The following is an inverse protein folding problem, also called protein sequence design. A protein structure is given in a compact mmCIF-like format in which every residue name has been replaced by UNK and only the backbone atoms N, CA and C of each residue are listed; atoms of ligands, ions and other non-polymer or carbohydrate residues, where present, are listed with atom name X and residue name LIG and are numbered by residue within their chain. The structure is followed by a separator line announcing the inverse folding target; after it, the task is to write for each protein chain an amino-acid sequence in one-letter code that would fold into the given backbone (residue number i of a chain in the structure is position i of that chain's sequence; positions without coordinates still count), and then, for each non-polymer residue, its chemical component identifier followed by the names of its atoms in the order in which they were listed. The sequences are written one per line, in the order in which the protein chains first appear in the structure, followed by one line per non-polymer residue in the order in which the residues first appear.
data_IF_433409953502
#
_entry.id   IF_433409953502
#
_cell.length_a   1.000
_cell.length_b   1.000
_cell.length_c   1.000
_cell.angle_alpha   90.00
_cell.angle_beta   90.00
_cell.angle_gamma   90.00
#
_symmetry.space_group_name_H-M   'P 1'
#
loop_
_entity.id
_entity.type
_entity.pdbx_description
1 polymer ?
#
# COMPACT_ATOMS: atom_id res chain seq x y z
N UNK A 1 23.88 8.73 7.68
CA UNK A 1 23.74 7.84 6.76
C UNK A 1 22.02 7.34 6.73
N UNK A 2 21.33 8.47 6.04
CA UNK A 2 19.97 7.83 6.15
C UNK A 2 19.87 7.30 4.63
N UNK A 3 19.92 5.99 4.32
CA UNK A 3 19.37 5.82 2.71
C UNK A 3 18.00 5.80 2.85
N UNK A 4 17.69 6.76 2.05
CA UNK A 4 16.64 7.01 1.23
C UNK A 4 16.44 5.85 0.20
N UNK A 5 16.69 4.67 0.77
CA UNK A 5 16.19 3.83 -0.61
C UNK A 5 14.94 3.58 -1.02
N UNK A 6 14.70 3.38 -2.08
CA UNK A 6 13.56 4.22 -3.19
C UNK A 6 12.17 3.10 -2.45
N UNK A 7 11.54 3.94 -1.35
CA UNK A 7 10.42 3.30 -0.83
C UNK A 7 9.42 4.31 -2.27
N UNK A 8 9.35 3.28 -3.65
CA UNK A 8 8.37 3.64 -4.46
C UNK A 8 7.23 4.25 -4.50
N UNK A 9 6.21 3.85 -3.61
CA UNK A 9 5.16 4.24 -2.98
C UNK A 9 4.96 4.54 -1.83
N UNK A 10 4.15 5.11 -1.72
CA UNK A 10 3.93 5.37 0.27
C UNK A 10 2.41 4.54 0.66
N UNK A 11 3.07 3.96 2.30
CA UNK A 11 1.60 3.11 2.53
C UNK A 11 0.21 4.14 3.69
N UNK A 12 -0.36 3.63 4.21
CA UNK A 12 -1.51 4.33 4.88
C UNK A 12 -1.07 5.48 6.10
N UNK A 13 -1.07 6.83 5.83
CA UNK A 13 -0.94 7.30 6.53
C UNK A 13 0.62 7.69 6.39
N UNK A 14 1.11 7.63 5.09
CA UNK A 14 2.34 8.28 4.54
C UNK A 14 2.12 8.80 3.85
N UNK A 15 2.98 10.26 3.72
CA UNK A 15 3.11 11.91 3.39
C UNK A 15 3.10 10.96 2.01
N UNK A 16 1.86 11.90 0.41
CA UNK A 16 2.00 11.87 -0.78
C UNK A 16 2.33 13.02 -1.43
N UNK A 17 2.65 12.85 -2.72
CA UNK A 17 2.45 14.20 -3.74
C UNK A 17 2.95 13.14 -5.12
N UNK A 18 2.95 14.71 -5.91
CA UNK A 18 3.38 14.00 -7.37
C UNK A 18 4.53 13.31 -7.69
N UNK A 19 5.35 13.27 -6.76
CA UNK A 19 6.30 12.56 -6.73
C UNK A 19 6.49 11.39 -5.85
N UNK A 20 5.61 11.61 -5.06
CA UNK A 20 5.96 10.23 -3.84
C UNK A 20 4.49 9.63 -3.98
N UNK A 21 4.14 9.03 -4.88
CA UNK A 21 2.61 8.24 -5.12
C UNK A 21 2.59 7.13 -3.98
N UNK A 22 0.75 6.92 -3.77
CA UNK A 22 0.91 6.12 -3.21
C UNK A 22 0.85 4.47 -3.41
N UNK A 23 0.82 3.72 -2.53
CA UNK A 23 0.96 2.01 -3.25
C UNK A 23 -0.35 1.75 -3.82
N UNK A 24 -0.56 0.56 -4.42
CA UNK A 24 -1.22 -0.08 -5.25
C UNK A 24 -2.61 -0.51 -3.92
N UNK A 25 -3.80 0.01 -3.83
CA UNK A 25 -4.94 0.21 -2.89
C UNK A 25 -5.14 1.10 -2.07
N UNK A 26 -4.13 2.49 -2.07
CA UNK A 26 -3.85 3.76 -1.38
C UNK A 26 -4.04 4.59 -2.26
N UNK A 27 -4.91 5.74 -2.25
CA UNK A 27 -5.04 6.88 -2.91
C UNK A 27 -4.05 8.11 -2.36
N UNK A 28 -4.01 9.32 -2.88
CA UNK A 28 -2.89 10.19 -2.21
C UNK A 28 -4.48 10.99 -1.48
N UNK A 29 -5.02 11.05 -0.23
CA UNK A 29 -5.86 12.04 -0.42
C UNK A 29 -5.59 13.62 -0.05
N UNK A 30 -5.89 14.37 -1.24
CA UNK A 30 -5.22 15.70 -0.81
C UNK A 30 -6.33 16.48 -0.66
N UNK A 31 -6.10 17.13 -0.02
CA UNK A 31 -7.09 18.66 0.59
C UNK A 31 -7.02 19.08 -1.07
N UNK A 32 -8.49 19.80 -2.15
CA UNK A 32 -8.20 20.38 -3.02
C UNK A 32 -7.41 21.53 -3.32
N UNK A 33 -6.89 21.87 -2.38
CA UNK A 33 -5.87 23.52 -2.49
C UNK A 33 -4.38 22.55 -2.16
N UNK A 34 -4.22 21.99 -1.67
CA UNK A 34 -2.39 21.29 -1.78
C UNK A 34 -2.46 19.96 -2.78
N UNK A 35 -1.22 20.27 -3.28
CA UNK A 35 -0.78 19.22 -4.14
C UNK A 35 -0.17 17.69 -3.84
N UNK A 36 -0.12 18.20 -2.28
CA UNK A 36 0.36 17.13 -0.95
C UNK A 36 -0.76 16.50 -0.60
N UNK A 37 -1.00 14.99 0.11
CA UNK A 37 -0.97 14.78 0.83
C UNK A 37 -1.06 13.49 1.48
N UNK A 38 -1.76 12.82 2.39
CA UNK A 38 -1.55 11.19 3.00
C UNK A 38 -2.08 10.37 1.99
N UNK A 39 -1.60 9.12 2.34
CA UNK A 39 -2.16 8.08 1.48
C UNK A 39 -3.18 7.44 2.31
N UNK A 40 -4.66 7.43 2.05
CA UNK A 40 -5.58 6.64 2.36
C UNK A 40 -6.24 5.42 1.92
N UNK A 41 -6.48 4.69 2.38
CA UNK A 41 -7.80 3.36 1.94
C UNK A 41 -8.82 3.63 0.53
N UNK A 42 -8.09 3.11 -0.41
CA UNK A 42 -8.90 3.65 -1.73
C UNK A 42 -10.13 2.14 -1.41
N UNK A 43 -11.67 2.65 -1.27
CA UNK A 43 -12.54 1.88 -1.22
C UNK A 43 -12.84 1.10 -2.09
N UNK A 44 -12.57 1.68 -3.30
CA UNK A 44 -12.60 0.77 -4.63
C UNK A 44 -11.98 0.23 -5.24
N UNK A 45 -10.50 -0.01 -4.39
CA UNK A 45 -9.76 -0.85 -4.79
C UNK A 45 -9.38 -1.66 -4.54
N UNK A 46 -10.28 -3.41 -5.37
CA UNK A 46 -10.32 -4.75 -5.08
C UNK A 46 -9.04 -5.51 -4.38
N UNK A 47 -8.34 -4.75 -3.22
CA UNK A 47 -7.06 -5.16 -3.06
C UNK A 47 -7.37 -5.62 -1.44
N UNK A 48 -6.90 -6.49 -0.92
CA UNK A 48 -6.90 -7.09 0.41
C UNK A 48 -6.02 -6.42 1.02
N UNK A 49 -6.44 -5.84 3.31
CA UNK A 49 -5.63 -4.86 3.53
C UNK A 49 -4.59 -6.32 4.42
N UNK A 50 -3.67 -5.91 4.99
CA UNK A 50 -3.18 -6.50 6.05
C UNK A 50 -4.13 -6.99 6.91
N UNK A 51 -3.57 -8.70 6.98
CA UNK A 51 -4.13 -10.02 7.75
C UNK A 51 -5.92 -9.92 7.07
N UNK A 52 -6.05 -9.84 5.93
CA UNK A 52 -7.25 -10.24 4.88
C UNK A 52 -6.94 -11.40 4.24
N UNK A 53 -7.61 -12.17 3.68
CA UNK A 53 -7.49 -13.42 2.82
C UNK A 53 -6.96 -12.39 1.42
N UNK A 54 -5.99 -13.15 0.39
CA UNK A 54 -5.32 -13.05 -0.26
C UNK A 54 -5.28 -14.39 -1.24
N UNK A 55 -5.26 -14.10 -3.05
CA UNK A 55 -5.24 -15.48 -4.15
C UNK A 55 -6.34 -15.33 -4.39
N UNK A 56 -7.05 -16.73 -5.31
CA UNK A 56 -7.84 -16.81 -6.02
C UNK A 56 -8.13 -15.27 -7.22
N UNK A 57 -7.18 -14.52 -7.46
CA UNK A 57 -7.50 -12.92 -8.18
C UNK A 57 -7.51 -11.74 -7.37
N UNK A 58 -7.77 -12.06 -5.95
CA UNK A 58 -7.31 -10.81 -4.88
C UNK A 58 -5.67 -10.66 -4.37
N UNK A 59 -5.49 -9.54 -4.66
CA UNK A 59 -4.09 -9.11 -4.26
C UNK A 59 -4.22 -8.07 -3.17
N UNK A 60 -3.06 -8.15 -2.82
CA UNK A 60 -2.71 -7.51 -1.05
C UNK A 60 -2.71 -5.59 -1.40
N UNK A 61 -3.31 -5.24 -0.78
CA UNK A 61 -2.77 -3.94 -0.87
C UNK A 61 -1.15 -2.83 -0.32
N UNK A 62 -0.61 -2.14 -0.84
CA UNK A 62 0.63 -1.32 -0.57
C UNK A 62 1.47 -2.14 -0.55
N UNK A 63 2.51 -2.48 0.17
CA UNK A 63 3.73 -3.46 -0.20
C UNK A 63 3.46 -4.52 0.22
N UNK A 64 2.41 -5.09 0.67
CA UNK A 64 1.81 -6.36 1.47
C UNK A 64 2.05 -7.53 0.87
N UNK A 65 2.22 -8.72 1.28
CA UNK A 65 2.42 -9.50 0.09
C UNK A 65 1.71 -10.78 0.51
N UNK A 66 1.32 -11.59 -0.17
CA UNK A 66 0.62 -12.87 0.18
C UNK A 66 1.45 -14.04 1.02
N UNK A 67 0.85 -14.09 1.76
CA UNK A 67 1.51 -15.41 2.69
C UNK A 67 1.85 -16.95 2.01
N UNK A 68 0.76 -17.06 0.79
CA UNK A 68 0.30 -18.30 0.34
C UNK A 68 0.04 -17.77 -1.40
N UNK A 69 0.65 -19.38 -1.62
CA UNK A 69 0.38 -19.05 -3.62
C UNK A 69 -1.33 -19.28 -4.11
N UNK A 70 -1.64 -20.35 -3.25
CA UNK A 70 -3.23 -19.94 -4.29
C UNK A 70 -4.18 -19.47 -2.97
N UNK A 71 -3.96 -19.44 -1.90
CA UNK A 71 -4.66 -18.68 -0.54
C UNK A 71 -3.44 -18.48 0.76
N UNK A 72 -3.90 -17.50 1.28
CA UNK A 72 -2.95 -16.68 2.52
C UNK A 72 -3.52 -15.42 2.80
N UNK A 73 -2.69 -14.90 3.44
CA UNK A 73 -3.20 -13.67 4.49
C UNK A 73 -2.00 -12.30 3.43
N UNK A 74 -2.43 -11.48 3.67
CA UNK A 74 -2.03 -10.29 3.55
C UNK A 74 -1.04 -9.98 4.56
N UNK A 75 0.22 -10.27 4.15
CA UNK A 75 1.39 -10.07 5.29
C UNK A 75 2.38 -8.58 5.21
N UNK A 76 2.81 -8.09 6.05
CA UNK A 76 3.30 -6.85 5.87
C UNK A 76 5.26 -7.44 5.12
N UNK A 77 5.85 -6.72 4.35
CA UNK A 77 6.95 -6.77 3.61
C UNK A 77 7.93 -7.10 5.10
N UNK A 78 7.69 -6.74 6.01
CA UNK A 78 9.01 -7.02 7.29
C UNK A 78 8.67 -8.45 8.16
N UNK A 79 7.25 -9.35 7.76
CA UNK A 79 7.27 -10.31 8.05
C UNK A 79 7.52 -11.48 7.33
N UNK A 80 8.03 -11.37 6.42
CA UNK A 80 8.75 -13.00 5.78
C UNK A 80 10.02 -12.78 5.83
N UNK A 81 10.63 -13.29 7.36
CA UNK A 81 11.69 -13.79 7.45
C UNK A 81 11.80 -15.27 8.05
#
# INVERSE_FOLDING_TARGET
MMAHEAVACGERGEFCDLFHPCCGGFKCNKPTIFNSGTCDRDPNSGCSTLDQVCGLGEICCGRNQCSGTISGLCVGDEKLF
#
